data_IF_849253665592
#
_entry.id   IF_849253665592
#
_cell.length_a   1.000
_cell.length_b   1.000
_cell.length_c   1.000
_cell.angle_alpha   90.00
_cell.angle_beta   90.00
_cell.angle_gamma   90.00
#
_symmetry.space_group_name_H-M   'P 1'
#
loop_
_entity.id
_entity.type
_entity.pdbx_description
1 polymer ?
#
# COMPACT_ATOMS: atom_id res chain seq x y z
N UNK A 1 8.60 1.74 7.66
CA UNK A 1 9.91 1.81 8.25
C UNK A 1 8.65 1.41 9.56
N UNK A 2 8.96 0.41 9.64
CA UNK A 2 8.49 -0.57 10.99
C UNK A 2 9.43 -1.00 11.92
N UNK A 3 9.01 -1.70 13.11
CA UNK A 3 9.59 -2.30 13.79
C UNK A 3 10.08 -3.55 12.87
N UNK A 4 11.55 -3.92 13.22
CA UNK A 4 12.06 -5.64 12.89
C UNK A 4 12.11 -6.04 13.93
N UNK A 5 11.47 -7.14 13.72
CA UNK A 5 11.51 -8.20 15.06
C UNK A 5 12.00 -9.77 14.25
N UNK A 6 12.28 -9.70 13.43
CA UNK A 6 12.41 -10.77 12.31
C UNK A 6 13.50 -12.15 12.90
N UNK A 7 14.33 -11.40 14.00
CA UNK A 7 15.58 -11.98 14.31
C UNK A 7 14.91 -12.66 15.56
N UNK A 8 14.23 -11.74 16.36
CA UNK A 8 13.54 -12.40 17.87
C UNK A 8 12.13 -13.15 17.48
N UNK A 9 11.52 -13.52 16.49
CA UNK A 9 10.14 -13.94 15.91
C UNK A 9 10.43 -15.34 15.22
N UNK A 10 9.53 -15.75 16.49
CA UNK A 10 9.21 -17.14 15.88
C UNK A 10 8.02 -17.27 14.49
N UNK A 11 8.30 -17.59 13.67
CA UNK A 11 7.53 -17.56 12.03
C UNK A 11 7.61 -18.76 11.77
N UNK A 12 6.10 -19.29 10.88
CA UNK A 12 5.46 -20.77 10.96
C UNK A 12 5.26 -19.93 9.07
N UNK A 13 5.79 -21.33 8.65
CA UNK A 13 5.55 -21.00 6.76
C UNK A 13 3.79 -21.58 6.74
N UNK A 14 2.98 -20.49 6.62
CA UNK A 14 1.69 -20.62 6.27
C UNK A 14 1.34 -20.53 4.36
N UNK A 15 0.52 -21.30 3.68
CA UNK A 15 0.30 -21.20 2.15
C UNK A 15 -1.21 -20.58 2.09
N UNK A 16 -1.43 -20.02 1.41
CA UNK A 16 -3.04 -19.04 1.36
C UNK A 16 -4.12 -20.25 1.36
N UNK A 17 -3.97 -21.03 1.15
CA UNK A 17 -4.82 -22.34 0.93
C UNK A 17 -5.57 -22.64 2.59
N UNK A 18 -4.14 -22.70 3.06
CA UNK A 18 -4.11 -22.62 4.84
C UNK A 18 -5.59 -22.07 5.75
N UNK A 19 -5.59 -20.56 4.79
CA UNK A 19 -5.77 -19.57 5.49
C UNK A 19 -7.76 -19.57 5.11
N UNK A 20 -7.74 -20.51 4.21
CA UNK A 20 -9.35 -21.12 3.85
C UNK A 20 -10.41 -20.62 4.93
N UNK A 21 -11.70 -19.50 4.73
CA UNK A 21 -12.46 -19.11 5.67
C UNK A 21 -12.04 -18.41 6.65
N UNK A 22 -10.64 -17.76 6.80
CA UNK A 22 -10.66 -17.35 7.23
C UNK A 22 -10.17 -15.61 7.08
N UNK A 23 -11.20 -14.76 8.07
CA UNK A 23 -11.28 -13.38 7.93
C UNK A 23 -9.48 -12.89 8.38
N UNK A 24 -9.30 -11.97 7.23
CA UNK A 24 -7.91 -11.27 7.14
C UNK A 24 -7.67 -9.85 6.87
N UNK A 25 -7.43 -9.07 8.13
CA UNK A 25 -7.48 -7.80 8.01
C UNK A 25 -5.87 -7.59 7.31
N UNK A 26 -6.17 -6.61 6.52
CA UNK A 26 -4.64 -6.33 5.18
C UNK A 26 -4.70 -4.91 5.55
N UNK A 27 -3.56 -3.87 5.83
CA UNK A 27 -2.63 -2.86 5.88
C UNK A 27 -2.83 -2.70 4.08
N UNK A 28 -3.69 -2.00 4.18
CA UNK A 28 -4.26 -1.21 3.10
C UNK A 28 -3.22 -0.08 2.35
N UNK A 29 -3.06 0.43 3.31
CA UNK A 29 -1.65 2.13 2.85
C UNK A 29 -0.04 0.76 2.29
N UNK A 30 -0.13 -0.14 3.32
CA UNK A 30 1.30 -0.69 3.13
C UNK A 30 0.93 -1.70 2.02
N UNK A 31 -0.48 -1.84 1.58
CA UNK A 31 -1.03 -2.69 0.36
C UNK A 31 -0.29 -1.87 -1.04
N UNK A 32 -1.11 -0.55 -0.86
CA UNK A 32 -1.27 -0.11 -2.11
C UNK A 32 0.29 0.72 -2.39
N UNK A 33 1.20 1.13 -1.57
CA UNK A 33 2.58 1.17 -1.48
C UNK A 33 3.16 0.22 -3.09
N UNK A 34 2.96 -1.31 -1.97
CA UNK A 34 3.53 -2.27 -2.77
C UNK A 34 3.11 -2.61 -4.56
N UNK A 35 1.81 -1.91 -4.64
CA UNK A 35 1.27 -1.84 -6.59
C UNK A 35 1.90 -0.70 -7.03
N UNK A 36 1.92 0.43 -6.44
CA UNK A 36 2.53 1.80 -7.29
C UNK A 36 3.71 1.56 -6.74
N UNK A 37 4.61 0.53 -6.32
CA UNK A 37 6.01 0.19 -6.46
C UNK A 37 6.16 -0.69 -7.64
N UNK A 38 5.65 -1.67 -7.56
CA UNK A 38 5.36 -2.87 -8.74
C UNK A 38 5.35 -2.38 -9.90
N UNK A 39 4.14 -2.04 -9.88
CA UNK A 39 3.27 -1.84 -11.15
C UNK A 39 3.44 -0.43 -12.15
N UNK A 40 4.59 -0.63 -12.46
CA UNK A 40 5.32 0.41 -13.08
C UNK A 40 6.13 0.90 -14.59
N UNK A 41 6.03 2.09 -15.41
CA UNK A 41 6.64 1.74 -16.41
C UNK A 41 8.26 1.26 -16.68
N UNK A 42 8.52 0.31 -16.47
CA UNK A 42 10.00 0.09 -16.56
C UNK A 42 10.35 0.16 -17.82
N UNK A 43 9.75 0.17 -19.20
CA UNK A 43 10.40 0.30 -19.89
C UNK A 43 11.92 1.17 -20.39
N UNK A 44 13.00 0.94 -21.49
CA UNK A 44 14.10 1.88 -21.18
C UNK A 44 14.41 2.84 -22.00
N UNK A 45 12.63 3.67 -21.86
CA UNK A 45 12.94 5.02 -22.06
C UNK A 45 11.80 5.64 -20.87
N UNK A 46 10.74 4.47 -20.10
CA UNK A 46 10.01 4.60 -19.54
C UNK A 46 9.94 5.64 -18.27
N UNK A 47 9.16 6.28 -17.82
CA UNK A 47 9.34 7.34 -16.68
C UNK A 47 9.67 6.84 -15.09
N UNK A 48 9.45 5.79 -15.20
CA UNK A 48 9.49 5.30 -13.87
C UNK A 48 7.91 5.04 -12.89
N UNK A 49 7.01 5.61 -13.41
CA UNK A 49 5.87 6.02 -12.91
C UNK A 49 4.97 4.93 -12.56
N UNK A 50 4.05 4.89 -11.45
CA UNK A 50 3.08 3.81 -11.97
C UNK A 50 2.25 3.99 -13.05
N UNK A 51 1.43 2.75 -13.46
CA UNK A 51 0.72 2.58 -14.59
C UNK A 51 -0.71 3.49 -14.63
N UNK A 52 -0.52 4.30 -15.53
CA UNK A 52 -1.87 5.18 -15.68
C UNK A 52 -3.33 4.68 -16.57
N UNK A 53 -4.03 5.40 -16.68
CA UNK A 53 -5.16 5.69 -17.66
C UNK A 53 -4.64 6.39 -18.69
N UNK A 54 -5.03 6.11 -19.82
CA UNK A 54 -5.00 7.60 -20.85
C UNK A 54 -5.17 8.73 -20.35
N UNK A 55 -5.83 9.04 -19.97
CA UNK A 55 -6.48 10.33 -18.99
C UNK A 55 -5.60 11.00 -18.03
N UNK A 56 -4.05 9.82 -17.52
CA UNK A 56 -2.96 10.37 -16.75
C UNK A 56 -3.14 10.10 -15.35
N UNK A 57 -4.48 9.45 -15.49
CA UNK A 57 -4.87 9.13 -13.71
C UNK A 57 -3.94 7.83 -13.50
N UNK A 58 -3.73 7.77 -12.31
CA UNK A 58 -2.74 6.40 -11.51
C UNK A 58 -3.94 5.30 -11.75
N UNK A 59 -3.55 4.14 -11.83
CA UNK A 59 -4.59 2.91 -11.59
C UNK A 59 -3.69 1.79 -11.13
N UNK A 60 -2.58 1.73 -11.22
CA UNK A 60 -1.61 0.50 -10.65
C UNK A 60 -2.71 0.10 -8.99
N UNK A 61 -2.98 1.50 -8.27
CA UNK A 61 -3.98 0.54 -7.28
C UNK A 61 -4.80 0.13 -7.10
N UNK A 62 -5.92 0.43 -7.85
CA UNK A 62 -7.17 0.00 -7.90
C UNK A 62 -6.66 -1.31 -8.92
N UNK A 63 -5.78 -1.47 -10.02
CA UNK A 63 -5.59 -3.06 -10.57
C UNK A 63 -4.90 -4.17 -9.58
N UNK A 64 -3.83 -3.05 -8.95
CA UNK A 64 -3.08 -4.20 -7.75
C UNK A 64 -4.52 -4.27 -6.60
N UNK A 65 -5.11 -3.93 -5.80
CA UNK A 65 -6.20 -4.24 -5.16
C UNK A 65 -7.49 -5.28 -5.87
N UNK A 66 -7.99 -5.05 -7.04
CA UNK A 66 -8.42 -5.71 -7.76
C UNK A 66 -7.90 -7.37 -7.91
N UNK A 67 -6.88 -7.42 -8.23
CA UNK A 67 -6.27 -8.98 -8.27
C UNK A 67 -5.99 -9.20 -6.91
N UNK A 68 -5.23 -8.78 -5.83
CA UNK A 68 -4.95 -8.71 -5.04
C UNK A 68 -6.33 -9.56 -3.79
N UNK A 69 -7.63 -9.05 -4.06
CA UNK A 69 -8.73 -9.61 -4.00
C UNK A 69 -9.49 -10.32 -4.35
N UNK A 70 -9.58 -10.73 -5.54
CA UNK A 70 -9.61 -11.88 -6.40
C UNK A 70 -9.02 -13.24 -5.91
N UNK A 71 -7.77 -13.10 -5.80
CA UNK A 71 -6.61 -14.19 -5.75
C UNK A 71 -6.93 -14.36 -4.35
N UNK A 72 -7.41 -13.67 -3.12
CA UNK A 72 -7.63 -14.08 -1.80
C UNK A 72 -8.75 -14.78 -1.74
N UNK A 73 -10.22 -13.82 -2.84
CA UNK A 73 -11.54 -14.76 -2.42
C UNK A 73 -11.08 -15.93 -2.92
N UNK A 74 -10.50 -16.28 -4.29
CA UNK A 74 -10.29 -17.61 -4.91
C UNK A 74 -9.95 -19.03 -4.20
N UNK A 75 -8.91 -18.31 -3.11
CA UNK A 75 -8.79 -19.09 -2.08
C UNK A 75 -9.86 -19.23 -1.06
N UNK A 76 -10.44 -18.65 -0.81
CA UNK A 76 -11.95 -18.55 -0.03
C UNK A 76 -11.52 -17.88 1.26
N UNK A 77 -10.49 -16.93 1.33
CA UNK A 77 -10.08 -16.01 2.49
C UNK A 77 -10.88 -14.57 2.66
N UNK A 78 -11.50 -14.33 3.43
CA UNK A 78 -12.54 -12.96 3.52
C UNK A 78 -11.62 -12.04 3.91
N UNK A 79 -11.39 -11.02 2.72
CA UNK A 79 -10.22 -9.86 3.44
C UNK A 79 -10.95 -9.07 4.12
N UNK A 80 -10.44 -8.05 4.70
CA UNK A 80 -11.38 -6.86 5.16
C UNK A 80 -10.07 -5.72 5.40
N UNK A 81 -9.83 -5.15 4.31
CA UNK A 81 -8.83 -3.67 4.07
C UNK A 81 -9.15 -2.84 5.23
N UNK A 82 -8.02 -2.13 5.46
CA UNK A 82 -7.91 -1.39 6.85
C UNK A 82 -7.13 -0.37 6.47
N UNK A 83 -7.66 1.02 6.53
CA UNK A 83 -6.82 1.67 6.01
C UNK A 83 -6.96 2.96 7.32
N UNK A 84 -5.98 3.75 7.05
CA UNK A 84 -5.34 4.57 8.50
C UNK A 84 -6.15 5.88 8.46
N UNK A 85 -6.28 6.12 9.45
CA UNK A 85 -7.05 7.14 9.63
C UNK A 85 -6.24 8.71 10.16
N UNK A 86 -6.62 9.44 10.30
CA UNK A 86 -5.55 11.00 10.58
C UNK A 86 -4.75 10.80 11.32
N UNK A 87 -3.44 11.19 10.94
CA UNK A 87 -2.36 11.29 11.63
C UNK A 87 -2.41 11.99 13.00
N UNK A 88 -1.90 10.93 14.34
CA UNK A 88 -1.60 11.64 15.14
C UNK A 88 -0.65 13.05 15.33
N UNK A 89 -0.94 14.28 16.41
CA UNK A 89 0.07 15.21 16.42
C UNK A 89 1.42 15.04 16.06
N UNK A 90 1.71 13.77 17.07
CA UNK A 90 3.24 13.73 17.51
C UNK A 90 3.86 13.06 16.81
N UNK A 91 3.01 12.58 14.95
CA UNK A 91 4.11 12.22 14.18
C UNK A 91 4.23 13.13 13.30
N UNK A 92 3.85 14.97 13.46
CA UNK A 92 4.06 15.81 12.39
C UNK A 92 5.37 16.33 12.24
N UNK A 93 5.92 16.41 13.20
CA UNK A 93 7.47 16.45 12.44
C UNK A 93 8.28 14.85 11.49
N UNK A 94 7.72 13.73 11.73
CA UNK A 94 8.42 12.80 10.76
C UNK A 94 7.95 13.12 9.46
N UNK A 95 6.39 13.65 9.64
CA UNK A 95 5.81 13.57 8.29
C UNK A 95 6.22 15.01 7.99
N UNK A 96 7.21 15.99 8.20
CA UNK A 96 7.47 16.81 7.24
C UNK A 96 8.60 16.93 7.13
N UNK A 97 9.31 16.12 8.00
CA UNK A 97 10.63 15.40 7.47
C UNK A 97 10.58 13.94 6.02
N UNK A 98 9.53 13.41 5.90
CA UNK A 98 9.38 12.71 5.00
C UNK A 98 8.82 13.42 3.66
N UNK A 99 7.96 14.55 3.71
CA UNK A 99 7.55 15.69 2.86
C UNK A 99 8.83 16.28 1.99
N UNK A 100 9.78 16.95 2.76
CA UNK A 100 10.95 17.32 2.46
C UNK A 100 11.71 16.43 1.76
N UNK A 101 12.30 15.46 1.92
CA UNK A 101 12.85 14.12 0.99
C UNK A 101 12.01 14.00 -0.30
N UNK A 102 11.15 14.07 -0.35
CA UNK A 102 10.00 13.61 -1.09
C UNK A 102 9.98 15.14 -1.97
N UNK A 103 10.01 16.21 -1.51
CA UNK A 103 10.08 17.28 -2.49
C UNK A 103 11.78 17.49 -3.01
N UNK A 104 12.73 17.23 -2.44
CA UNK A 104 13.96 16.72 -3.06
C UNK A 104 14.17 15.79 -4.23
N UNK A 105 13.28 14.31 -3.79
CA UNK A 105 13.62 13.81 -4.77
C UNK A 105 12.46 13.50 -6.17
N UNK A 106 11.74 14.76 -5.87
CA UNK A 106 10.82 15.55 -6.80
C UNK A 106 11.39 16.07 -7.66
N UNK A 107 12.94 16.96 -7.39
CA UNK A 107 13.38 17.65 -7.90
C UNK A 107 14.63 17.30 -8.82
N UNK A 108 15.28 16.00 -8.45
CA UNK A 108 15.88 15.08 -8.42
C UNK A 108 15.47 14.56 -9.81
N UNK A 109 14.18 13.70 -9.62
CA UNK A 109 13.23 13.28 -11.01
C UNK A 109 13.17 13.78 -11.78
N UNK A 110 12.40 15.45 -11.93
CA UNK A 110 12.46 16.08 -12.73
C UNK A 110 13.91 16.49 -13.69
N UNK A 111 15.07 16.95 -12.94
CA UNK A 111 16.25 17.10 -13.63
C UNK A 111 16.55 15.89 -14.45
N UNK A 112 16.71 14.83 -13.68
CA UNK A 112 16.81 13.54 -14.69
C UNK A 112 16.40 13.25 -15.83
N UNK A 113 15.10 13.26 -15.57
CA UNK A 113 14.21 13.33 -16.85
C UNK A 113 14.47 14.49 -18.24
N UNK A 114 14.57 15.49 -17.81
CA UNK A 114 15.12 16.95 -18.36
C UNK A 114 16.51 15.95 -19.05
N UNK A 115 17.76 15.59 -18.55
CA UNK A 115 18.91 15.52 -19.08
C UNK A 115 18.82 14.05 -19.62
N UNK A 116 17.40 13.43 -19.83
CA UNK A 116 17.48 11.81 -20.49
C UNK A 116 17.81 10.42 -19.90
N UNK A 117 18.05 11.05 -18.51
CA UNK A 117 18.51 9.75 -17.58
C UNK A 117 17.97 8.91 -17.02
N UNK A 118 17.40 8.53 -18.17
CA UNK A 118 15.74 7.01 -17.62
C UNK A 118 16.42 6.37 -16.75
N UNK A 119 17.39 6.11 -16.65
CA UNK A 119 17.59 4.68 -15.06
C UNK A 119 17.62 5.70 -13.84
N UNK A 120 18.12 6.88 -13.81
CA UNK A 120 18.36 7.43 -12.15
C UNK A 120 16.48 8.12 -12.48
N UNK A 121 15.75 8.09 -12.95
CA UNK A 121 14.71 8.84 -13.45
C UNK A 121 14.04 7.54 -12.69
N UNK A 122 14.27 6.57 -12.92
CA UNK A 122 13.00 4.74 -12.56
C UNK A 122 13.82 4.73 -11.55
N UNK A 123 14.85 5.06 -10.86
CA UNK A 123 15.41 4.79 -9.32
C UNK A 123 14.67 5.88 -8.63
N UNK A 124 14.28 7.04 -9.28
CA UNK A 124 14.10 8.10 -8.04
C UNK A 124 12.23 7.99 -8.24
N UNK A 125 11.78 7.71 -8.93
CA UNK A 125 10.29 7.65 -9.34
C UNK A 125 9.47 6.52 -8.05
N UNK A 126 10.21 5.55 -7.79
CA UNK A 126 9.86 4.92 -6.43
C UNK A 126 9.31 5.68 -5.28
N UNK A 127 10.11 7.00 -4.84
CA UNK A 127 10.79 7.30 -3.82
C UNK A 127 9.80 8.95 -3.75
N UNK A 128 8.42 9.37 -4.86
CA UNK A 128 7.83 10.57 -5.00
C UNK A 128 7.10 10.15 -5.02
N UNK A 129 6.48 8.75 -5.50
CA UNK A 129 5.30 8.11 -5.28
C UNK A 129 4.58 7.97 -3.83
N UNK A 130 3.00 8.66 -3.64
CA UNK A 130 2.56 8.74 -2.60
C UNK A 130 0.99 8.19 -2.40
N UNK A 131 0.32 7.42 -1.59
CA UNK A 131 -0.73 7.18 -2.31
C UNK A 131 -1.89 8.22 -1.80
N UNK A 132 -2.37 8.83 -2.59
CA UNK A 132 -3.04 10.12 -2.71
C UNK A 132 -4.50 10.13 -1.89
N UNK A 133 -5.14 11.59 -1.29
CA UNK A 133 -6.80 10.79 -1.33
C UNK A 133 -7.53 10.79 -1.87
N UNK A 134 -7.22 11.20 -3.20
CA UNK A 134 -8.46 10.74 -3.71
C UNK A 134 -8.29 9.07 -4.56
N UNK A 135 -6.57 8.62 -4.55
CA UNK A 135 -6.36 7.11 -4.77
C UNK A 135 -7.01 6.37 -3.29
N UNK A 136 -7.05 7.01 -2.41
CA UNK A 136 -8.24 6.10 -1.60
C UNK A 136 -9.34 6.10 -1.55
N UNK A 137 -10.10 7.01 -2.18
CA UNK A 137 -11.13 7.22 -1.92
C UNK A 137 -11.44 6.39 -3.45
N UNK A 138 -11.13 6.17 -4.21
CA UNK A 138 -11.28 5.18 -5.15
C UNK A 138 -10.92 4.04 -5.00
N UNK A 139 -9.94 3.74 -4.35
CA UNK A 139 -10.32 2.28 -3.74
C UNK A 139 -11.38 1.92 -2.63
N UNK A 140 -11.41 2.79 -2.18
CA UNK A 140 -12.77 2.25 -1.29
C UNK A 140 -13.86 2.08 -2.02
N UNK A 141 -14.27 2.84 -3.01
CA UNK A 141 -15.40 3.11 -3.81
C UNK A 141 -15.53 1.49 -4.73
N UNK A 142 -13.33 1.11 -4.97
CA UNK A 142 -14.21 -0.16 -5.47
C UNK A 142 -14.55 -1.14 -5.19
N UNK A 143 -13.82 -1.28 -3.63
CA UNK A 143 -14.29 -2.09 -2.80
C UNK A 143 -15.68 -1.98 -2.32
N UNK A 144 -16.20 -1.43 -2.42
CA UNK A 144 -17.82 -1.06 -1.95
C UNK A 144 -18.52 -1.73 -2.98
N UNK A 145 -18.25 -1.07 -4.46
CA UNK A 145 -18.54 -2.01 -5.78
C UNK A 145 -18.76 -3.84 -5.59
N UNK A 146 -17.63 -4.31 -5.11
CA UNK A 146 -16.86 -5.60 -5.19
C UNK A 146 -17.59 -6.29 -3.84
N UNK A 147 -18.18 -5.65 -3.30
CA UNK A 147 -18.58 -5.68 -1.81
C UNK A 147 -18.13 -6.77 -0.78
N UNK A 148 -16.77 -6.17 -0.58
CA UNK A 148 -15.38 -6.64 0.11
C UNK A 148 -15.30 -5.37 1.70
N UNK A 149 -15.27 -5.93 2.26
CA UNK A 149 -15.34 -5.12 3.28
C UNK A 149 -13.92 -4.31 3.53
N UNK A 150 -14.12 -3.17 4.20
CA UNK A 150 -13.16 -2.13 4.51
C UNK A 150 -13.44 -1.20 6.14
N UNK A 151 -12.16 -1.21 6.98
CA UNK A 151 -12.54 0.22 8.20
C UNK A 151 -11.62 0.62 8.20
N UNK A 152 -11.97 2.13 8.38
CA UNK A 152 -11.27 3.34 8.81
C UNK A 152 -10.79 3.16 9.94
N UNK A 153 -9.23 3.33 10.38
CA UNK A 153 -8.80 3.24 11.93
C UNK A 153 -9.10 4.87 12.38
N UNK A 154 -9.06 4.59 13.61
CA UNK A 154 -8.79 6.30 14.20
C UNK A 154 -7.40 6.63 14.00
N UNK A 155 -6.66 6.06 13.90
CA UNK A 155 -5.37 6.42 13.99
C UNK A 155 -4.36 5.53 12.82
N UNK A 156 -3.90 4.68 13.48
CA UNK A 156 -2.94 3.37 12.20
C UNK A 156 -3.51 1.95 12.39
N UNK A 157 -3.61 1.73 10.87
CA UNK A 157 -4.47 1.07 10.44
C UNK A 157 -3.84 -0.55 11.19
N UNK A 158 -2.17 -0.70 11.28
CA UNK A 158 -1.77 -2.05 12.08
C UNK A 158 -2.65 -1.93 13.38
N UNK A 159 -2.66 -0.84 14.08
CA UNK A 159 -2.72 -1.00 15.39
C UNK A 159 -4.41 -0.81 15.57
N UNK A 160 -5.66 -1.10 14.75
CA UNK A 160 -6.89 -1.39 14.55
C UNK A 160 -6.82 -2.56 14.06
N UNK A 161 -6.05 -3.12 12.83
CA UNK A 161 -6.03 -4.43 12.77
C UNK A 161 -5.61 -5.14 13.87
N UNK A 162 -4.88 -4.79 14.38
CA UNK A 162 -4.17 -5.89 16.06
C UNK A 162 -5.02 -5.89 17.00
N UNK A 163 -6.47 -4.84 17.33
CA UNK A 163 -7.18 -4.60 18.42
C UNK A 163 -8.62 -5.37 18.15
N UNK A 164 -8.67 -5.31 16.14
CA UNK A 164 -9.94 -6.31 15.80
C UNK A 164 -9.25 -8.05 15.55
N UNK A 165 -8.67 -8.35 15.53
CA UNK A 165 -8.07 -9.46 15.99
C UNK A 165 -8.04 -10.33 17.20
N UNK A 166 -7.18 -8.99 18.26
CA UNK A 166 -7.82 -9.41 19.60
C UNK A 166 -9.02 -9.71 20.23
N UNK A 167 -10.35 -8.59 19.51
CA UNK A 167 -11.59 -9.03 19.60
C UNK A 167 -12.14 -10.41 18.74
N UNK A 168 -11.52 -10.83 18.11
CA UNK A 168 -12.12 -11.93 16.97
C UNK A 168 -12.80 -11.88 16.13
N UNK A 169 -12.53 -10.31 15.58
CA UNK A 169 -13.24 -9.36 14.22
C UNK A 169 -12.30 -10.55 13.30
N UNK A 170 -11.08 -10.25 13.63
CA UNK A 170 -10.27 -10.45 12.79
C UNK A 170 -9.48 -12.67 13.04
N UNK A 171 -9.29 -13.02 12.14
CA UNK A 171 -8.39 -14.34 12.39
C UNK A 171 -7.06 -14.64 12.87
N UNK A 172 -6.64 -13.08 11.03
CA UNK A 172 -5.42 -13.05 10.81
C UNK A 172 -4.83 -11.53 10.45
N UNK A 173 -3.78 -10.69 10.73
CA UNK A 173 -3.63 -9.73 10.37
C UNK A 173 -2.25 -9.69 9.16
N UNK A 174 -2.17 -9.77 8.00
CA UNK A 174 -1.72 -9.30 7.14
C UNK A 174 -1.10 -7.86 7.01
N UNK A 175 0.61 -7.90 7.41
CA UNK A 175 1.55 -6.46 7.29
C UNK A 175 2.49 -7.23 7.33
N UNK A 176 3.51 -6.44 6.68
CA UNK A 176 4.99 -6.20 6.81
C UNK A 176 5.54 -5.85 7.69
N UNK A 177 4.92 -4.60 8.63
CA UNK A 177 5.29 -4.39 9.76
C UNK A 177 5.26 -5.17 10.85
N UNK A 178 6.01 -5.17 11.97
CA UNK A 178 6.36 -6.38 13.32
C UNK A 178 5.68 -5.82 14.61
#
# INVERSE_FOLDING_TARGET
MGCNLKDLAVSERVRLPDLSGKRVGIDAFLTAFQFLTTMRDRSPEGDGMPLRAPDGRYVAHLMGFLQRTCALLEHRIVPVYVFDGPSPALKEGELAARRERRTEAEEQYAAARAAGDHRLAQKLAARIMHYSPEMVQETKDMLDLLGVPWVGAAAEGEAQAAVMAQRGHLDVVATQDW
#
